data_IF_380830212886
#
_entry.id   IF_380830212886
#
_cell.length_a   1.000
_cell.length_b   1.000
_cell.length_c   1.000
_cell.angle_alpha   90.00
_cell.angle_beta   90.00
_cell.angle_gamma   90.00
#
_symmetry.space_group_name_H-M   'P 1'
#
loop_
_entity.id
_entity.type
_entity.pdbx_description
1 polymer ?
#
# COMPACT_ATOMS: atom_id res chain seq x y z
N UNK A 1 -10.28 -18.32 65.45
CA UNK A 1 -10.80 -16.92 66.10
C UNK A 1 -10.77 -15.90 64.95
N UNK A 2 -11.65 -15.66 64.67
CA UNK A 2 -12.33 -14.46 64.06
C UNK A 2 -11.40 -13.59 63.67
N UNK A 3 -11.44 -13.13 62.28
CA UNK A 3 -12.93 -12.21 61.95
C UNK A 3 -12.61 -11.91 60.38
N UNK A 4 -13.46 -12.24 59.75
CA UNK A 4 -14.62 -11.44 58.69
C UNK A 4 -14.11 -10.44 57.55
N UNK A 5 -14.77 -10.56 56.39
CA UNK A 5 -14.68 -9.96 55.10
C UNK A 5 -15.87 -8.93 55.21
N UNK A 6 -15.33 -7.58 54.19
CA UNK A 6 -16.88 -8.27 53.06
C UNK A 6 -16.24 -8.29 51.96
N UNK A 7 -16.94 -8.84 50.97
CA UNK A 7 -17.12 -8.55 49.65
C UNK A 7 -18.14 -7.20 49.01
N UNK A 8 -17.43 -6.54 47.89
CA UNK A 8 -18.68 -6.32 47.06
C UNK A 8 -18.24 -6.62 45.78
N UNK A 9 -18.96 -7.30 44.40
CA UNK A 9 -19.09 -7.53 43.14
C UNK A 9 -19.34 -6.48 42.41
N UNK A 10 -18.94 -6.50 41.19
CA UNK A 10 -19.30 -5.79 39.73
C UNK A 10 -18.73 -6.58 39.05
N UNK A 11 -19.75 -7.51 38.88
CA UNK A 11 -18.83 -8.25 37.49
C UNK A 11 -20.50 -8.98 36.68
N UNK A 12 -20.58 -8.08 35.33
CA UNK A 12 -22.12 -8.64 34.86
C UNK A 12 -21.93 -7.63 33.63
N UNK A 13 -21.70 -6.61 33.43
CA UNK A 13 -22.11 -5.31 32.41
C UNK A 13 -21.26 -5.31 30.72
N UNK A 14 -20.37 -6.16 30.62
CA UNK A 14 -19.35 -5.88 29.09
C UNK A 14 -19.67 -7.07 28.19
N UNK A 15 -20.87 -8.12 28.49
CA UNK A 15 -21.39 -9.22 27.79
C UNK A 15 -22.57 -8.74 27.12
N UNK A 16 -23.65 -8.05 27.54
CA UNK A 16 -24.63 -7.27 26.69
C UNK A 16 -24.96 -6.16 26.13
N UNK A 17 -23.70 -5.32 25.92
CA UNK A 17 -23.65 -4.42 25.14
C UNK A 17 -22.79 -4.48 23.79
N UNK A 18 -22.55 -6.04 23.92
CA UNK A 18 -21.66 -6.65 22.38
C UNK A 18 -22.97 -7.28 21.83
N UNK A 19 -24.27 -7.67 22.18
CA UNK A 19 -24.80 -8.41 21.17
C UNK A 19 -25.99 -7.53 20.63
N UNK A 20 -26.03 -6.37 21.49
CA UNK A 20 -27.06 -5.16 21.17
C UNK A 20 -26.68 -4.19 19.91
N UNK A 21 -25.11 -4.40 19.47
CA UNK A 21 -24.74 -3.57 18.24
C UNK A 21 -24.75 -4.29 16.90
N UNK A 22 -24.70 -5.47 17.17
CA UNK A 22 -24.85 -6.43 15.94
C UNK A 22 -26.48 -6.57 15.31
N UNK A 23 -27.16 -6.17 16.33
CA UNK A 23 -28.73 -5.65 15.63
C UNK A 23 -28.45 -4.68 14.74
N UNK A 24 -28.57 -3.77 14.61
CA UNK A 24 -28.83 -2.51 14.63
C UNK A 24 -28.48 -1.85 13.19
N UNK A 25 -26.62 -2.94 12.58
CA UNK A 25 -26.28 -2.42 11.31
C UNK A 25 -27.08 -3.22 10.23
N UNK A 26 -27.71 -4.23 10.51
CA UNK A 26 -28.37 -4.99 9.38
C UNK A 26 -29.79 -4.43 9.01
N UNK A 27 -29.83 -2.97 8.67
CA UNK A 27 -31.52 -2.65 8.05
C UNK A 27 -30.51 -1.39 7.01
N UNK A 28 -29.35 -1.18 6.93
CA UNK A 28 -29.29 -0.02 6.21
C UNK A 28 -28.00 -0.24 5.05
N UNK A 29 -27.73 -1.82 4.50
CA UNK A 29 -27.01 -2.16 3.43
C UNK A 29 -27.76 -2.89 2.32
N UNK A 30 -28.69 -2.01 1.23
CA UNK A 30 -28.98 -3.23 0.37
C UNK A 30 -28.12 -2.95 -1.18
N UNK A 31 -26.77 -2.59 -1.12
CA UNK A 31 -26.07 -2.58 -2.16
C UNK A 31 -24.51 -3.05 -1.82
N UNK A 32 -23.97 -3.44 -0.79
CA UNK A 32 -22.70 -3.79 -0.17
C UNK A 32 -22.53 -4.92 0.04
N UNK A 33 -22.47 -5.71 -0.74
CA UNK A 33 -22.81 -7.22 -0.62
C UNK A 33 -21.97 -8.18 -1.57
N UNK A 34 -20.55 -8.14 -1.34
CA UNK A 34 -19.46 -9.21 -1.18
C UNK A 34 -18.23 -8.24 -0.73
N UNK A 35 -18.18 -8.50 0.69
CA UNK A 35 -17.00 -8.05 1.97
C UNK A 35 -16.93 -9.49 2.38
N UNK A 36 -16.10 -10.49 2.11
CA UNK A 36 -16.14 -11.99 2.85
C UNK A 36 -14.39 -11.67 3.14
N UNK A 37 -13.94 -11.50 4.44
CA UNK A 37 -12.71 -12.26 5.04
C UNK A 37 -12.39 -13.25 4.33
N UNK A 38 -11.27 -13.05 4.14
CA UNK A 38 -10.80 -14.95 3.67
C UNK A 38 -10.04 -15.63 5.11
N UNK A 39 -11.41 -15.84 5.82
CA UNK A 39 -11.52 -17.42 6.20
C UNK A 39 -11.18 -18.28 5.06
N UNK A 40 -10.66 -19.16 4.93
CA UNK A 40 -10.91 -20.98 4.31
C UNK A 40 -12.36 -21.07 3.78
N UNK A 41 -12.90 -20.68 2.59
CA UNK A 41 -14.34 -20.79 2.22
C UNK A 41 -13.64 -20.94 0.84
N UNK A 42 -14.63 -22.27 0.60
CA UNK A 42 -14.43 -22.52 -1.12
C UNK A 42 -14.89 -21.40 -2.15
N UNK A 43 -14.65 -20.43 -2.39
CA UNK A 43 -15.41 -19.32 -3.38
C UNK A 43 -16.27 -20.09 -3.94
N UNK A 44 -17.27 -19.85 -4.63
CA UNK A 44 -18.51 -20.02 -5.62
C UNK A 44 -18.11 -20.69 -6.59
N UNK A 45 -18.89 -21.42 -7.47
CA UNK A 45 -17.84 -21.44 -9.18
C UNK A 45 -18.13 -20.28 -9.74
N UNK A 46 -19.37 -19.18 -9.48
CA UNK A 46 -19.27 -18.28 -10.09
C UNK A 46 -18.19 -17.15 -10.10
N UNK A 47 -17.92 -16.82 -8.87
CA UNK A 47 -16.89 -16.10 -8.29
C UNK A 47 -15.50 -16.13 -8.84
N UNK A 48 -15.53 -17.39 -9.16
CA UNK A 48 -13.92 -17.76 -9.52
C UNK A 48 -13.81 -17.77 -11.02
N UNK A 49 -15.27 -18.19 -11.49
CA UNK A 49 -15.43 -18.07 -13.12
C UNK A 49 -15.08 -16.39 -13.67
N UNK A 50 -16.04 -15.05 -12.46
CA UNK A 50 -15.75 -14.14 -12.89
C UNK A 50 -14.44 -13.18 -12.75
N UNK A 51 -13.87 -13.84 -11.17
CA UNK A 51 -12.40 -13.54 -11.07
C UNK A 51 -11.48 -14.56 -12.70
N UNK A 52 -11.71 -15.13 -13.18
CA UNK A 52 -10.37 -15.78 -14.35
C UNK A 52 -11.27 -15.00 -15.50
N UNK A 53 -12.23 -14.31 -15.48
CA UNK A 53 -12.24 -13.96 -17.12
C UNK A 53 -11.88 -12.39 -16.67
N UNK A 54 -11.81 -12.04 -15.39
CA UNK A 54 -11.16 -10.51 -15.64
C UNK A 54 -10.10 -10.54 -15.62
N UNK A 55 -9.14 -11.40 -15.25
CA UNK A 55 -7.53 -11.93 -15.42
C UNK A 55 -7.28 -12.30 -16.46
N UNK A 56 -7.83 -12.39 -17.16
CA UNK A 56 -7.97 -12.61 -19.22
C UNK A 56 -8.35 -11.80 -19.68
N UNK A 57 -9.16 -10.32 -19.08
CA UNK A 57 -9.13 -9.16 -19.84
C UNK A 57 -7.30 -8.60 -20.18
N UNK A 58 -6.74 -8.52 -19.02
CA UNK A 58 -5.74 -7.97 -19.15
C UNK A 58 -4.86 -8.00 -20.25
N UNK A 59 -4.68 -8.92 -20.92
CA UNK A 59 -3.88 -8.66 -22.27
C UNK A 59 -4.60 -9.98 -23.34
N UNK A 60 -4.79 -9.68 -24.21
CA UNK A 60 -5.22 -10.67 -25.38
C UNK A 60 -3.63 -11.50 -25.75
N UNK A 61 -2.61 -11.39 -25.06
CA UNK A 61 -1.39 -12.56 -25.48
C UNK A 61 -0.93 -13.58 -24.20
N UNK A 62 -2.15 -13.48 -23.10
CA UNK A 62 -1.27 -13.97 -21.94
C UNK A 62 -2.73 -14.54 -21.49
N UNK A 63 -3.01 -15.67 -19.96
CA UNK A 63 -3.77 -15.53 -19.27
C UNK A 63 -3.25 -15.72 -18.07
N UNK A 64 -3.92 -16.02 -17.11
CA UNK A 64 -3.27 -15.60 -15.65
C UNK A 64 -3.91 -16.97 -15.33
N UNK A 65 -3.68 -17.73 -14.93
CA UNK A 65 -3.27 -19.35 -14.19
C UNK A 65 -3.02 -19.89 -13.04
N UNK A 66 -3.07 -20.68 -12.42
CA UNK A 66 -2.34 -21.13 -11.56
C UNK A 66 -0.87 -22.09 -11.87
N UNK A 67 0.00 -21.63 -11.23
CA UNK A 67 1.55 -22.17 -11.29
C UNK A 67 1.83 -24.01 -10.78
N UNK A 68 2.19 -24.50 -11.11
CA UNK A 68 2.65 -25.71 -10.64
C UNK A 68 3.13 -25.64 -9.30
N UNK A 69 3.96 -24.23 -8.41
CA UNK A 69 4.61 -24.32 -7.69
C UNK A 69 4.22 -23.53 -6.59
N UNK A 70 2.81 -23.32 -6.79
CA UNK A 70 1.38 -22.19 -5.89
C UNK A 70 1.80 -21.31 -6.31
N UNK A 71 0.34 -20.09 -5.98
CA UNK A 71 -0.02 -19.08 -6.63
C UNK A 71 -0.51 -19.15 -7.98
N UNK A 72 -0.23 -18.27 -8.88
CA UNK A 72 -0.78 -17.78 -10.23
C UNK A 72 0.34 -16.85 -11.16
N UNK A 73 0.67 -17.46 -12.50
CA UNK A 73 1.56 -16.47 -13.43
C UNK A 73 0.98 -16.45 -14.59
N UNK A 74 1.38 -15.42 -15.65
CA UNK A 74 0.98 -15.72 -16.93
C UNK A 74 1.56 -16.21 -18.04
N UNK A 75 0.75 -16.92 -18.46
CA UNK A 75 0.89 -17.54 -19.77
C UNK A 75 1.05 -17.29 -20.99
N UNK A 76 1.11 -17.62 -21.64
CA UNK A 76 1.12 -17.43 -23.61
C UNK A 76 0.06 -18.03 -24.04
N UNK A 77 -0.87 -17.28 -24.78
CA UNK A 77 -1.79 -17.89 -25.47
C UNK A 77 -1.44 -18.35 -26.87
N UNK A 78 -0.78 -17.85 -27.18
CA UNK A 78 -0.31 -18.41 -28.48
C UNK A 78 1.62 -18.54 -28.63
N UNK A 79 2.18 -18.96 -29.10
CA UNK A 79 3.36 -18.63 -30.22
C UNK A 79 3.15 -16.92 -30.46
N UNK A 80 4.36 -16.57 -29.29
CA UNK A 80 4.72 -15.27 -29.44
C UNK A 80 6.20 -14.60 -30.20
N UNK A 81 6.38 -13.51 -31.18
CA UNK A 81 8.11 -13.52 -31.76
C UNK A 81 8.38 -12.75 -30.63
N UNK A 82 10.09 -12.95 -30.77
CA UNK A 82 10.89 -11.86 -30.01
C UNK A 82 10.14 -10.82 -30.13
N UNK A 83 10.44 -9.33 -29.20
CA UNK A 83 10.33 -8.38 -29.19
C UNK A 83 8.68 -7.37 -29.06
N UNK A 84 7.91 -8.36 -28.95
CA UNK A 84 6.40 -8.45 -28.73
C UNK A 84 6.24 -7.64 -27.24
N UNK A 85 5.48 -6.60 -27.69
CA UNK A 85 4.96 -5.78 -26.27
C UNK A 85 3.87 -6.69 -25.68
N UNK A 86 3.87 -7.50 -24.84
CA UNK A 86 2.54 -8.53 -24.11
C UNK A 86 1.88 -7.57 -23.52
N UNK A 87 2.29 -6.21 -22.39
CA UNK A 87 1.26 -5.99 -21.89
C UNK A 87 1.83 -4.12 -21.56
N UNK A 88 1.27 -3.35 -21.45
CA UNK A 88 1.29 -1.44 -20.95
C UNK A 88 0.89 -1.28 -19.95
N UNK A 89 1.07 -0.65 -18.88
CA UNK A 89 0.47 -0.47 -17.92
C UNK A 89 0.74 1.43 -17.80
N UNK A 90 -0.03 2.19 -18.32
CA UNK A 90 -0.31 3.65 -18.97
C UNK A 90 -0.24 4.48 -17.29
N UNK A 91 -0.37 4.39 -16.48
CA UNK A 91 -0.40 4.74 -14.87
C UNK A 91 -0.82 4.10 -13.73
N UNK A 92 -0.01 4.50 -12.75
CA UNK A 92 0.13 3.72 -11.64
C UNK A 92 -1.42 3.42 -10.73
N UNK A 93 -1.88 2.62 -10.08
CA UNK A 93 -2.85 2.88 -9.39
C UNK A 93 -3.13 3.22 -8.24
N UNK A 94 -2.22 3.43 -7.70
CA UNK A 94 -1.16 4.36 -6.33
C UNK A 94 -0.01 4.42 -6.37
N UNK A 95 1.07 5.19 -5.52
CA UNK A 95 2.43 5.56 -6.05
C UNK A 95 2.65 6.24 -5.01
N UNK A 96 3.84 6.47 -4.30
CA UNK A 96 4.49 7.37 -3.70
C UNK A 96 5.29 7.73 -4.02
N UNK A 97 6.19 9.18 -3.71
CA UNK A 97 7.26 9.79 -3.68
C UNK A 97 7.57 9.74 -2.26
N UNK A 98 9.14 9.22 -2.06
CA UNK A 98 10.01 9.53 -0.66
C UNK A 98 10.39 11.19 -0.70
N UNK A 99 9.92 11.71 1.13
CA UNK A 99 9.61 12.69 1.16
C UNK A 99 11.25 13.24 0.59
N UNK A 100 12.47 12.95 0.75
CA UNK A 100 13.82 13.80 0.32
C UNK A 100 13.81 14.12 -1.33
N UNK A 101 12.83 13.55 -2.37
CA UNK A 101 12.42 13.65 -3.63
C UNK A 101 11.82 14.62 -4.19
N UNK A 102 10.73 14.61 -3.02
CA UNK A 102 9.18 15.50 -3.54
C UNK A 102 9.55 16.66 -4.34
N UNK A 103 10.66 16.96 -4.20
CA UNK A 103 11.34 18.60 -4.93
C UNK A 103 11.67 18.42 -6.60
N UNK A 104 11.75 16.99 -6.19
CA UNK A 104 12.94 16.89 -8.06
C UNK A 104 12.22 15.83 -8.95
N UNK A 105 11.63 14.95 -8.13
CA UNK A 105 10.74 13.24 -9.02
C UNK A 105 9.46 14.48 -9.01
N UNK A 106 8.55 14.15 -10.34
CA UNK A 106 7.36 14.40 -10.62
C UNK A 106 6.16 13.26 -9.83
N UNK A 107 5.17 14.25 -9.02
CA UNK A 107 4.31 13.44 -8.45
C UNK A 107 3.47 12.52 -9.62
N UNK A 108 3.44 13.03 -10.92
CA UNK A 108 2.73 12.32 -12.24
C UNK A 108 3.16 11.90 -12.93
N UNK A 109 4.31 11.67 -13.41
CA UNK A 109 5.05 11.07 -14.71
C UNK A 109 6.36 10.42 -13.94
N UNK A 110 6.75 10.52 -12.57
CA UNK A 110 7.94 10.09 -11.95
C UNK A 110 9.04 10.63 -13.02
N UNK A 111 9.36 11.55 -13.72
CA UNK A 111 10.32 12.23 -14.16
C UNK A 111 11.48 12.78 -12.56
N UNK A 112 12.34 12.76 -12.91
CA UNK A 112 13.63 13.34 -11.84
C UNK A 112 14.22 14.16 -12.84
N UNK A 113 14.66 15.38 -12.20
CA UNK A 113 15.31 16.48 -12.58
C UNK A 113 16.78 16.42 -12.43
N UNK A 114 17.58 15.56 -11.45
CA UNK A 114 18.47 15.64 -10.91
C UNK A 114 19.50 16.83 -10.22
N UNK A 115 18.45 17.01 -8.74
CA UNK A 115 19.19 17.94 -7.87
C UNK A 115 18.33 19.09 -8.52
N UNK A 116 17.47 19.24 -9.29
CA UNK A 116 16.97 20.46 -9.71
C UNK A 116 15.14 20.40 -8.71
N UNK A 117 14.84 21.36 -8.47
CA UNK A 117 13.30 21.49 -7.82
C UNK A 117 12.19 22.05 -9.26
N UNK A 118 11.66 21.24 -9.18
CA UNK A 118 10.60 21.19 -10.52
C UNK A 118 9.66 22.61 -10.05
N UNK A 119 9.47 23.07 -10.90
CA UNK A 119 8.36 24.51 -10.99
C UNK A 119 7.17 24.47 -10.83
N UNK A 120 6.71 23.84 -11.17
CA UNK A 120 5.25 23.75 -11.81
C UNK A 120 4.93 22.93 -9.79
N UNK A 121 3.98 23.76 -9.13
CA UNK A 121 3.63 23.45 -7.79
C UNK A 121 1.76 22.88 -7.96
N UNK A 122 1.25 22.36 -6.94
CA UNK A 122 0.03 22.61 -6.58
C UNK A 122 -0.07 22.71 -4.98
N UNK A 123 -0.85 23.39 -4.17
CA UNK A 123 -1.22 23.84 -3.23
C UNK A 123 -2.65 23.76 -2.86
N UNK A 124 -2.88 23.74 -1.31
CA UNK A 124 -4.26 23.56 -0.72
C UNK A 124 -5.15 24.72 -1.05
N UNK A 125 -6.14 24.28 -1.05
CA UNK A 125 -7.15 25.30 -1.92
C UNK A 125 -7.60 26.28 -0.54
N UNK A 126 -7.61 26.07 0.89
CA UNK A 126 -7.33 26.69 1.79
C UNK A 126 -6.27 28.45 1.75
N UNK A 127 -5.11 27.92 1.10
CA UNK A 127 -4.53 29.02 1.34
C UNK A 127 -4.37 29.93 -0.20
N UNK A 128 -5.73 29.41 -1.07
CA UNK A 128 -5.53 30.64 -1.50
C UNK A 128 -7.05 31.64 -1.49
N UNK A 129 -7.52 31.47 -0.48
CA UNK A 129 -8.52 32.26 -0.13
C UNK A 129 -7.84 33.62 1.03
N UNK A 130 -6.71 33.34 1.33
CA UNK A 130 -6.25 34.47 1.59
C UNK A 130 -5.34 35.16 0.59
N UNK A 131 -6.22 36.02 0.12
CA UNK A 131 -5.75 37.31 -1.10
C UNK A 131 -4.31 38.20 -0.11
N UNK A 132 -3.38 37.69 0.25
CA UNK A 132 -2.26 38.52 0.29
C UNK A 132 -0.97 37.64 -0.44
N UNK A 133 -0.36 38.98 -1.30
CA UNK A 133 0.48 38.86 -1.90
C UNK A 133 1.95 38.60 -1.83
N UNK A 134 1.93 37.22 -0.71
CA UNK A 134 2.91 37.20 -0.13
C UNK A 134 3.03 35.38 0.46
N UNK A 135 3.44 34.60 -0.07
CA UNK A 135 2.55 33.21 0.64
C UNK A 135 3.91 33.17 1.51
N UNK A 136 4.02 33.06 2.67
CA UNK A 136 5.17 32.89 3.65
C UNK A 136 5.87 31.51 3.27
N UNK A 137 7.82 31.76 3.08
CA UNK A 137 8.40 31.00 3.02
C UNK A 137 7.36 29.57 3.62
N UNK A 138 7.15 29.03 4.84
CA UNK A 138 6.25 28.40 5.05
C UNK A 138 5.35 27.71 4.14
N UNK A 139 4.26 28.64 3.99
CA UNK A 139 3.52 27.97 2.40
C UNK A 139 3.82 27.29 1.36
N UNK A 140 5.34 27.51 1.09
CA UNK A 140 6.33 27.18 -0.03
C UNK A 140 6.99 25.67 0.15
N UNK A 141 6.57 25.40 1.19
CA UNK A 141 6.94 23.65 1.97
C UNK A 141 5.77 22.35 1.89
N UNK A 142 4.59 23.07 1.40
CA UNK A 142 3.73 22.35 1.80
C UNK A 142 3.14 22.47 -0.51
N UNK A 143 3.78 21.83 -0.76
CA UNK A 143 3.34 21.98 -2.23
C UNK A 143 3.67 20.59 -2.93
N UNK A 144 2.86 19.88 -3.93
CA UNK A 144 2.90 19.05 -4.88
C UNK A 144 3.94 19.16 -6.36
N UNK A 145 4.58 18.57 -6.62
CA UNK A 145 5.30 18.94 -7.70
C UNK A 145 5.78 18.16 -8.99
N UNK A 146 5.92 18.99 -10.03
CA UNK A 146 5.53 18.53 -11.30
C UNK A 146 6.70 18.97 -12.28
N UNK A 147 7.10 18.31 -13.22
CA UNK A 147 8.01 18.56 -14.11
C UNK A 147 7.49 19.68 -15.41
N UNK A 148 6.39 19.76 -15.38
CA UNK A 148 5.84 20.34 -16.25
C UNK A 148 4.13 20.63 -16.08
N UNK A 149 3.66 21.90 -16.77
CA UNK A 149 2.24 22.25 -16.80
C UNK A 149 1.33 21.22 -17.29
N UNK A 150 1.93 19.74 -18.10
CA UNK A 150 1.12 19.20 -18.78
C UNK A 150 1.09 17.90 -17.84
N UNK A 151 1.77 17.38 -16.90
CA UNK A 151 2.16 16.71 -16.16
C UNK A 151 1.00 17.12 -14.41
N UNK A 152 1.25 18.88 -14.27
CA UNK A 152 0.08 19.32 -13.56
C UNK A 152 -1.54 19.44 -13.43
N UNK A 153 -1.77 19.34 -14.82
CA UNK A 153 -3.10 19.59 -15.56
C UNK A 153 -3.53 18.10 -15.48
N UNK A 154 -2.92 16.83 -15.73
CA UNK A 154 -3.28 15.93 -15.95
C UNK A 154 -3.87 15.51 -14.51
N UNK A 155 -2.46 15.79 -12.97
CA UNK A 155 -3.03 15.43 -12.36
C UNK A 155 -4.40 15.75 -11.51
N UNK A 156 -4.52 17.05 -11.67
CA UNK A 156 -5.75 17.91 -11.40
C UNK A 156 -6.98 17.51 -12.18
N UNK A 157 -6.78 16.78 -13.51
CA UNK A 157 -8.13 16.37 -14.51
C UNK A 157 -8.88 15.21 -13.42
N UNK A 158 -7.74 14.46 -12.83
CA UNK A 158 -7.90 12.92 -12.23
C UNK A 158 -8.34 13.22 -10.85
N UNK A 159 -8.18 14.18 -10.56
CA UNK A 159 -8.47 14.22 -8.97
C UNK A 159 -9.77 14.96 -8.62
N UNK A 160 -10.92 14.27 -8.47
CA UNK A 160 -12.55 14.66 -8.30
C UNK A 160 -12.34 15.65 -6.72
N UNK A 161 -13.22 16.31 -6.72
CA UNK A 161 -13.24 17.19 -5.88
C UNK A 161 -11.94 18.02 -4.65
N UNK A 162 -10.67 17.71 -5.34
CA UNK A 162 -9.49 17.86 -5.30
C UNK A 162 -9.41 16.89 -3.92
N UNK A 163 -10.14 15.46 -3.66
CA UNK A 163 -9.80 15.09 -2.80
C UNK A 163 -8.51 14.51 -2.29
N UNK A 164 -8.02 13.61 -3.68
CA UNK A 164 -6.83 13.54 -3.66
C UNK A 164 -5.81 14.07 -3.31
N UNK A 165 -5.41 15.72 -3.63
CA UNK A 165 -4.68 16.83 -3.70
C UNK A 165 -4.57 17.49 -2.29
N UNK A 166 -5.54 17.36 -1.48
CA UNK A 166 -6.44 18.38 -0.47
C UNK A 166 -5.60 16.83 1.22
N UNK A 167 -5.99 15.81 0.48
CA UNK A 167 -5.34 14.39 1.20
C UNK A 167 -4.01 14.36 1.61
N UNK A 168 -3.28 14.45 0.15
CA UNK A 168 -1.86 14.19 0.29
C UNK A 168 -1.02 15.51 1.04
N UNK A 169 -1.83 17.04 0.79
CA UNK A 169 -1.43 17.73 1.45
C UNK A 169 -1.38 17.50 2.80
N UNK A 170 -2.04 17.26 3.66
CA UNK A 170 -2.56 17.18 5.04
C UNK A 170 -1.60 16.12 5.55
N UNK A 171 -1.56 14.66 4.92
CA UNK A 171 -0.12 14.10 5.20
C UNK A 171 1.12 14.62 5.22
N UNK A 172 1.54 15.53 4.80
CA UNK A 172 2.80 16.83 4.38
C UNK A 172 2.87 17.50 5.65
N UNK A 173 1.39 17.94 5.90
CA UNK A 173 1.52 19.16 6.79
C UNK A 173 1.66 18.46 8.11
N UNK A 174 1.21 17.78 8.35
CA UNK A 174 1.01 16.36 10.24
C UNK A 174 2.69 16.17 10.09
N UNK A 175 3.17 15.64 9.03
CA UNK A 175 4.30 15.13 8.80
C UNK A 175 5.18 15.92 9.30
N UNK A 176 5.31 17.21 9.11
CA UNK A 176 6.12 18.23 9.45
C UNK A 176 5.69 19.00 11.06
N UNK A 177 4.65 18.94 11.14
CA UNK A 177 4.09 19.41 12.33
C UNK A 177 4.60 18.18 13.18
N UNK A 178 4.56 17.10 13.19
CA UNK A 178 5.33 15.70 14.21
C UNK A 178 6.63 16.29 14.27
N UNK A 179 7.28 16.24 13.43
CA UNK A 179 8.65 16.86 13.12
C UNK A 179 9.16 17.81 14.24
N UNK A 180 8.11 19.07 14.36
CA UNK A 180 8.95 20.09 14.62
C UNK A 180 8.47 20.04 16.49
N UNK A 181 7.50 19.21 16.57
CA UNK A 181 7.11 18.63 17.69
C UNK A 181 7.93 18.53 18.92
N UNK A 182 9.30 17.61 18.40
CA UNK A 182 9.74 16.94 19.18
C UNK A 182 11.53 17.59 19.00
N UNK A 183 11.18 18.75 18.75
CA UNK A 183 12.43 19.56 18.70
C UNK A 183 13.35 20.31 20.04
N UNK A 184 12.24 20.33 20.99
CA UNK A 184 11.71 21.44 21.77
C UNK A 184 12.14 20.74 23.58
N UNK A 185 11.79 19.48 23.56
CA UNK A 185 11.98 18.25 24.87
C UNK A 185 12.74 17.18 24.31
N UNK A 186 13.69 17.03 24.94
CA UNK A 186 14.69 15.70 24.08
C UNK A 186 14.34 14.89 25.39
N UNK A 187 14.11 15.46 26.74
CA UNK A 187 13.64 14.23 27.48
C UNK A 187 12.23 13.48 27.20
N UNK A 188 11.20 14.31 27.29
CA UNK A 188 9.83 14.04 26.83
C UNK A 188 10.15 12.87 25.43
N UNK A 189 10.58 13.08 23.87
CA UNK A 189 11.01 12.85 23.46
C UNK A 189 11.54 11.17 23.67
N UNK A 190 12.86 11.50 24.50
CA UNK A 190 13.23 9.71 24.82
C UNK A 190 11.85 8.95 25.66
N UNK A 191 11.22 9.34 26.80
CA UNK A 191 10.15 8.84 27.23
C UNK A 191 8.97 8.48 26.38
N UNK A 192 8.88 8.94 25.02
CA UNK A 192 7.66 8.35 24.18
C UNK A 192 8.68 7.29 23.17
N UNK A 193 9.79 7.00 22.93
CA UNK A 193 10.37 6.02 22.04
C UNK A 193 10.56 5.00 22.80
N UNK A 194 11.25 5.10 24.27
CA UNK A 194 10.91 3.99 25.42
C UNK A 194 9.54 3.27 25.52
N UNK A 195 8.83 4.05 25.45
CA UNK A 195 7.25 3.95 25.55
C UNK A 195 6.77 2.78 24.66
N UNK A 196 7.07 3.40 23.29
CA UNK A 196 6.42 2.69 21.90
C UNK A 196 7.41 1.67 21.98
N UNK A 197 8.70 1.76 21.77
CA UNK A 197 9.23 0.00 21.78
C UNK A 197 9.14 -0.62 22.99
N UNK A 198 8.37 -0.22 24.27
CA UNK A 198 7.96 -1.31 25.13
C UNK A 198 6.52 -1.65 24.81
N UNK A 199 5.83 -1.16 23.89
CA UNK A 199 4.76 -1.17 23.42
C UNK A 199 4.90 -2.67 22.21
N UNK A 200 5.82 -2.18 21.26
CA UNK A 200 6.12 -2.87 20.01
C UNK A 200 6.50 -4.32 20.36
N UNK A 201 7.62 -4.50 22.02
CA UNK A 201 8.01 -5.51 22.37
C UNK A 201 7.27 -6.72 22.97
N UNK A 202 6.20 -5.83 23.61
CA UNK A 202 5.06 -6.49 23.87
C UNK A 202 4.09 -7.47 23.11
N UNK A 203 3.63 -6.61 22.26
CA UNK A 203 3.12 -6.93 20.92
C UNK A 203 3.88 -8.11 20.43
N UNK A 204 4.47 -8.10 19.93
CA UNK A 204 6.06 -9.07 19.27
C UNK A 204 5.95 -10.54 20.40
N UNK A 205 6.25 -10.17 21.94
CA UNK A 205 6.09 -11.47 22.87
C UNK A 205 4.09 -11.86 22.72
N UNK A 206 2.98 -11.29 22.45
CA UNK A 206 2.08 -11.83 22.41
C UNK A 206 1.53 -12.74 20.91
N UNK A 207 2.13 -12.03 20.27
CA UNK A 207 2.66 -12.22 18.79
C UNK A 207 2.86 -13.84 18.59
N UNK A 208 4.42 -14.09 19.19
CA UNK A 208 5.11 -15.59 19.68
C UNK A 208 4.21 -16.34 20.54
N UNK A 209 3.31 -16.09 21.32
CA UNK A 209 2.69 -17.05 22.22
C UNK A 209 1.26 -17.09 21.17
N UNK A 210 0.84 -16.67 20.17
CA UNK A 210 -0.83 -16.62 19.58
C UNK A 210 -0.41 -18.73 18.41
N UNK A 211 -1.33 -18.57 19.00
CA UNK A 211 -1.71 -20.26 18.51
C UNK A 211 -2.31 -19.95 17.38
N UNK A 212 -2.93 -19.04 16.89
CA UNK A 212 -3.56 -18.86 15.33
C UNK A 212 -3.23 -17.42 15.52
N UNK A 213 -1.49 -17.49 14.66
CA UNK A 213 -1.05 -16.08 14.06
C UNK A 213 -2.14 -14.91 13.39
N UNK A 214 -2.86 -15.47 12.50
CA UNK A 214 -3.71 -14.65 11.52
C UNK A 214 -4.85 -13.88 12.31
N UNK A 215 -5.49 -14.76 12.88
CA UNK A 215 -6.80 -14.70 14.22
C UNK A 215 -6.20 -13.25 14.83
N UNK A 216 -4.99 -13.47 15.63
CA UNK A 216 -4.17 -12.94 16.08
C UNK A 216 -3.93 -11.36 15.81
N UNK A 217 -3.41 -11.42 14.50
CA UNK A 217 -3.55 -9.71 13.64
C UNK A 217 -4.72 -9.39 13.12
N UNK A 218 -5.88 -9.98 12.94
CA UNK A 218 -6.80 -9.79 12.82
C UNK A 218 -7.42 -8.99 13.46
N UNK A 219 -7.73 -9.71 15.25
CA UNK A 219 -7.80 -9.28 16.71
C UNK A 219 -7.39 -7.42 16.96
N UNK A 220 -5.93 -7.40 16.73
CA UNK A 220 -5.49 -6.56 16.56
C UNK A 220 -5.39 -4.94 15.94
N UNK A 221 -6.56 -5.65 14.47
CA UNK A 221 -6.56 -4.84 13.73
C UNK A 221 -7.72 -3.99 14.51
N UNK A 222 -9.00 -4.92 14.68
CA UNK A 222 -10.32 -4.38 15.07
C UNK A 222 -9.86 -3.81 16.63
N UNK A 223 -8.85 -4.27 17.30
CA UNK A 223 -9.03 -3.68 18.94
C UNK A 223 -8.24 -1.77 18.62
N UNK A 224 -7.44 -1.84 17.53
CA UNK A 224 -6.94 -0.40 16.55
C UNK A 224 -8.21 0.49 16.24
N UNK A 225 -9.33 -0.14 15.57
CA UNK A 225 -10.14 0.40 15.62
C UNK A 225 -11.46 1.03 16.66
N UNK A 226 -11.71 0.07 17.90
CA UNK A 226 -12.15 0.37 18.47
C UNK A 226 -11.33 1.13 19.55
N UNK A 227 -10.34 1.53 19.85
CA UNK A 227 -9.54 2.03 20.65
C UNK A 227 -9.30 3.82 19.46
N UNK A 228 -9.41 3.89 18.72
CA UNK A 228 -9.51 4.84 17.67
C UNK A 228 -10.72 5.67 18.07
N UNK A 229 -11.99 4.57 18.12
CA UNK A 229 -13.20 5.28 18.25
C UNK A 229 -13.68 5.78 19.80
N UNK A 230 -12.62 4.80 20.73
CA UNK A 230 -13.32 5.25 21.99
C UNK A 230 -12.16 7.20 22.37
N UNK A 231 -11.35 7.04 22.03
CA UNK A 231 -10.05 8.08 21.64
C UNK A 231 -10.95 9.04 21.28
N UNK A 232 -11.40 9.59 20.41
CA UNK A 232 -12.63 10.08 19.29
C UNK A 232 -13.84 10.26 20.34
N UNK A 233 -14.28 9.15 21.12
CA UNK A 233 -15.53 10.20 22.20
C UNK A 233 -15.07 10.59 22.81
N UNK A 234 -14.45 10.65 23.80
CA UNK A 234 -13.99 11.56 25.12
C UNK A 234 -13.62 13.08 24.25
N UNK A 235 -13.64 13.49 23.33
CA UNK A 235 -14.11 14.03 22.65
C UNK A 235 -15.55 15.34 22.60
N UNK A 236 -15.70 16.51 22.91
CA UNK A 236 -16.91 17.40 22.47
C UNK A 236 -17.36 17.44 20.99
N UNK A 237 -18.39 17.02 21.08
CA UNK A 237 -18.84 17.30 19.36
C UNK A 237 -18.07 18.62 18.08
N UNK A 238 -18.26 19.66 19.29
CA UNK A 238 -17.62 20.80 18.70
C UNK A 238 -16.17 20.89 18.38
N UNK A 239 -15.24 19.77 19.19
CA UNK A 239 -14.00 19.87 19.35
C UNK A 239 -13.12 19.09 18.49
N UNK A 240 -14.29 18.16 18.01
CA UNK A 240 -13.96 17.24 16.86
C UNK A 240 -14.36 17.77 15.26
N UNK A 241 -14.74 18.85 15.17
CA UNK A 241 -14.83 19.28 14.26
C UNK A 241 -13.59 20.24 14.00
N UNK A 242 -12.73 20.49 14.58
CA UNK A 242 -11.38 21.01 14.74
C UNK A 242 -10.50 20.54 14.72
N UNK A 243 -9.61 20.47 13.52
CA UNK A 243 -8.60 19.54 13.29
C UNK A 243 -7.22 20.30 14.16
N UNK A 244 -7.18 21.08 14.59
CA UNK A 244 -6.25 21.61 15.40
C UNK A 244 -6.37 20.70 17.12
N UNK A 245 -7.63 20.56 16.86
CA UNK A 245 -7.54 19.67 18.46
C UNK A 245 -7.59 18.51 18.77
N UNK A 246 -7.36 17.92 17.52
CA UNK A 246 -7.13 16.45 17.48
C UNK A 246 -5.87 15.99 17.23
N UNK A 247 -4.84 17.33 16.57
CA UNK A 247 -3.54 16.53 16.45
C UNK A 247 -2.64 16.02 17.54
N UNK A 248 -2.83 16.21 18.63
CA UNK A 248 -2.22 15.42 19.62
C UNK A 248 -2.75 13.91 19.54
N UNK A 249 -3.71 13.59 19.06
CA UNK A 249 -3.72 12.07 19.31
C UNK A 249 -3.29 11.39 17.95
N UNK A 250 -3.17 12.40 16.91
CA UNK A 250 -2.59 11.57 15.23
C UNK A 250 -0.91 11.42 16.07
N UNK A 251 -0.87 9.93 15.72
CA UNK A 251 0.61 9.71 16.28
C UNK A 251 1.98 10.40 15.43
N UNK A 252 2.96 10.14 15.85
CA UNK A 252 3.85 10.80 15.02
C UNK A 252 4.60 9.44 14.29
N UNK A 253 5.24 9.92 12.99
CA UNK A 253 5.34 8.97 11.57
C UNK A 253 6.76 9.41 11.13
N UNK A 254 7.11 7.81 11.33
CA UNK A 254 8.28 8.23 10.21
C UNK A 254 8.38 8.17 8.51
N UNK A 255 9.49 8.21 7.91
CA UNK A 255 9.36 8.58 6.41
C UNK A 255 8.48 7.25 5.83
N UNK A 256 9.19 5.50 6.26
CA UNK A 256 8.13 4.95 5.58
C UNK A 256 6.64 4.81 5.98
N UNK A 257 6.28 4.91 7.07
CA UNK A 257 5.25 5.06 7.40
C UNK A 257 4.30 5.96 6.61
N UNK A 258 5.24 7.47 6.39
CA UNK A 258 4.69 8.24 5.60
C UNK A 258 4.10 8.09 4.08
N UNK A 259 5.32 7.42 3.70
CA UNK A 259 5.21 6.80 2.05
C UNK A 259 4.34 5.93 2.14
N UNK A 260 3.90 5.21 3.32
CA UNK A 260 3.08 4.12 3.27
C UNK A 260 1.42 4.74 3.03
N UNK A 261 1.29 5.46 4.25
CA UNK A 261 -0.28 6.78 4.15
C UNK A 261 -0.64 7.17 3.18
N UNK A 262 0.62 7.47 2.04
CA UNK A 262 0.04 8.29 0.93
C UNK A 262 -0.32 7.30 -0.25
N UNK A 263 0.27 6.33 0.16
CA UNK A 263 0.26 5.00 -1.02
C UNK A 263 -1.72 4.58 -0.89
N UNK A 264 -1.76 4.44 0.33
CA UNK A 264 -3.03 4.12 1.18
C UNK A 264 -3.95 4.72 0.71
N UNK A 265 -3.55 6.38 0.67
CA UNK A 265 -4.47 7.14 0.37
C UNK A 265 -5.13 7.21 -1.36
N UNK A 266 -3.64 6.79 -1.73
CA UNK A 266 -4.14 6.85 -3.13
C UNK A 266 -5.37 6.11 -3.47
N UNK A 267 -4.91 4.42 -2.97
CA UNK A 267 -5.61 3.45 -3.15
C UNK A 267 -7.27 4.04 -2.30
N UNK A 268 -7.39 4.57 -1.56
CA UNK A 268 -8.61 4.91 -0.78
C UNK A 268 -9.56 6.05 -1.79
N UNK A 269 -8.50 6.60 -2.58
CA UNK A 269 -9.06 7.87 -3.35
C UNK A 269 -9.74 6.99 -4.51
N UNK A 270 -8.98 5.87 -5.49
CA UNK A 270 -9.35 5.01 -6.29
C UNK A 270 -10.86 4.74 -6.25
N UNK A 271 -10.84 3.86 -4.91
CA UNK A 271 -11.63 3.13 -4.46
C UNK A 271 -13.23 4.25 -4.41
N UNK A 272 -12.66 4.96 -3.62
CA UNK A 272 -14.00 6.29 -3.73
C UNK A 272 -14.46 7.15 -5.68
N UNK A 273 -13.77 7.32 -6.28
CA UNK A 273 -13.59 7.61 -7.38
C UNK A 273 -14.51 6.52 -8.60
N UNK A 274 -14.05 4.76 -7.88
CA UNK A 274 -15.36 4.20 -8.66
C UNK A 274 -16.37 4.67 -8.15
N UNK A 275 -16.43 4.46 -6.86
CA UNK A 275 -18.09 4.45 -6.61
C UNK A 275 -19.00 5.47 -7.00
N UNK A 276 -17.84 7.09 -7.04
CA UNK A 276 -18.78 7.77 -7.33
C UNK A 276 -18.40 8.26 -8.64
N UNK A 277 -18.11 8.13 -9.77
CA UNK A 277 -17.72 8.24 -11.17
C UNK A 277 -18.88 7.07 -12.43
N UNK A 278 -18.87 5.78 -11.90
CA UNK A 278 -20.19 5.11 -12.33
C UNK A 278 -20.78 5.44 -13.69
N UNK A 279 -21.22 6.86 -12.80
CA UNK A 279 -22.60 7.18 -14.04
C UNK A 279 -22.12 8.06 -14.42
N UNK A 280 -20.78 8.62 -15.61
CA UNK A 280 -20.38 9.39 -15.85
C UNK A 280 -19.04 8.61 -17.35
N UNK A 281 -19.75 8.41 -18.15
CA UNK A 281 -18.92 7.57 -18.94
C UNK A 281 -18.03 8.35 -19.93
N UNK A 282 -16.80 8.45 -19.38
CA UNK A 282 -15.32 8.25 -19.56
C UNK A 282 -14.57 7.64 -19.72
N UNK A 283 -13.63 7.05 -20.76
CA UNK A 283 -13.05 5.98 -20.86
C UNK A 283 -11.68 5.50 -20.12
N UNK A 284 -11.32 6.76 -19.48
CA UNK A 284 -10.23 6.91 -18.50
C UNK A 284 -10.58 6.25 -17.13
N UNK A 285 -12.06 6.13 -16.96
CA UNK A 285 -12.69 5.65 -15.45
C UNK A 285 -12.56 3.75 -15.55
N UNK A 286 -11.87 3.55 -16.71
CA UNK A 286 -12.57 1.65 -17.48
C UNK A 286 -11.01 1.19 -16.93
N UNK A 287 -10.09 1.88 -16.95
CA UNK A 287 -8.82 1.34 -16.76
C UNK A 287 -8.29 1.41 -15.33
N UNK A 288 -8.40 2.46 -14.82
CA UNK A 288 -8.50 3.00 -13.45
C UNK A 288 -9.58 1.97 -12.35
N UNK A 289 -10.57 1.55 -12.88
CA UNK A 289 -11.39 0.45 -12.65
C UNK A 289 -10.91 -0.65 -12.33
N UNK A 290 -10.09 -1.33 -13.91
CA UNK A 290 -9.84 -2.53 -13.73
C UNK A 290 -8.65 -2.86 -13.29
N UNK A 291 -7.72 -1.67 -13.35
CA UNK A 291 -6.92 -2.03 -11.79
C UNK A 291 -6.65 -1.69 -10.46
N UNK A 292 -7.80 -1.40 -10.13
CA UNK A 292 -8.66 -2.09 -8.87
C UNK A 292 -9.27 -2.87 -8.46
N UNK A 293 -10.25 -3.50 -9.97
CA UNK A 293 -10.54 -4.51 -9.39
C UNK A 293 -9.75 -5.73 -9.30
N UNK A 294 -8.47 -5.96 -10.12
CA UNK A 294 -7.32 -6.87 -10.60
C UNK A 294 -6.66 -6.73 -9.45
N UNK A 295 -6.62 -5.25 -9.02
CA UNK A 295 -5.70 -5.49 -6.71
C UNK A 295 -6.74 -6.20 -5.89
N UNK A 296 -7.74 -5.69 -5.81
CA UNK A 296 -8.79 -7.09 -5.16
C UNK A 296 -8.24 -8.68 -5.37
N UNK A 297 -8.02 -9.10 -5.95
CA UNK A 297 -7.22 -10.40 -6.34
C UNK A 297 -5.95 -10.59 -6.42
N UNK A 298 -5.07 -10.00 -5.96
CA UNK A 298 -3.67 -9.64 -5.67
C UNK A 298 -3.55 -10.35 -4.38
N UNK A 299 -2.39 -11.35 -4.32
CA UNK A 299 -1.50 -11.68 -3.03
C UNK A 299 -1.53 -11.04 -2.10
N UNK A 300 -1.91 -11.15 -0.43
CA UNK A 300 -1.27 -10.63 0.65
C UNK A 300 -0.44 -11.22 1.19
N UNK A 301 0.94 -10.82 1.71
CA UNK A 301 2.05 -11.38 2.59
C UNK A 301 2.13 -10.88 3.80
N UNK A 302 1.02 -10.22 4.00
CA UNK A 302 1.03 -9.66 5.26
C UNK A 302 1.42 -10.28 6.77
N UNK A 303 1.20 -11.36 6.85
CA UNK A 303 0.86 -12.62 7.74
C UNK A 303 2.65 -12.82 7.37
N UNK A 304 3.16 -13.10 6.53
CA UNK A 304 4.55 -13.17 6.67
C UNK A 304 5.24 -12.26 6.72
N UNK A 305 5.07 -11.40 6.27
CA UNK A 305 5.84 -10.06 6.89
C UNK A 305 6.18 -9.60 8.45
N UNK A 306 4.78 -9.85 8.61
CA UNK A 306 4.57 -9.24 10.73
C UNK A 306 5.30 -10.76 11.39
N UNK A 307 5.49 -11.85 10.91
CA UNK A 307 5.82 -13.12 11.56
C UNK A 307 7.37 -13.07 11.63
N UNK A 308 8.17 -12.11 10.03
CA UNK A 308 9.27 -12.09 9.80
C UNK A 308 9.93 -10.80 10.46
N UNK A 309 8.82 -9.76 10.78
CA UNK A 309 9.29 -8.58 11.63
C UNK A 309 7.65 -7.80 12.34
N UNK A 310 8.34 -8.55 13.20
CA UNK A 310 6.79 -8.27 14.51
C UNK A 310 6.33 -6.83 14.79
N UNK A 311 7.81 -5.87 14.85
CA UNK A 311 7.01 -4.36 15.01
C UNK A 311 6.05 -3.68 14.19
N UNK A 312 6.27 -4.29 13.04
CA UNK A 312 5.05 -3.88 11.74
C UNK A 312 3.56 -3.74 12.05
N UNK A 313 3.07 -4.69 13.23
CA UNK A 313 2.22 -4.85 13.43
C UNK A 313 1.52 -3.76 14.35
N UNK A 314 2.37 -3.66 15.40
CA UNK A 314 2.43 -2.26 15.93
C UNK A 314 2.83 -1.03 15.10
N UNK A 315 3.35 -0.67 14.14
CA UNK A 315 3.20 0.49 12.80
C UNK A 315 1.78 0.86 12.13
N UNK A 316 1.57 -0.80 11.88
CA UNK A 316 -0.11 -0.79 11.14
C UNK A 316 -0.57 0.00 11.81
N UNK A 317 -1.20 -0.81 12.81
CA UNK A 317 -1.98 -0.58 14.10
C UNK A 317 -2.31 0.32 14.82
N UNK A 318 -1.19 0.85 15.13
CA UNK A 318 -0.87 2.08 16.20
C UNK A 318 -0.85 3.45 15.60
N UNK A 319 0.13 3.56 14.85
CA UNK A 319 0.18 4.88 13.48
C UNK A 319 0.24 5.17 12.59
N UNK A 320 -0.08 3.67 11.52
CA UNK A 320 -0.69 3.98 10.32
C UNK A 320 -1.91 4.13 10.06
N UNK A 321 -2.69 3.25 10.75
CA UNK A 321 -4.21 2.73 10.43
C UNK A 321 -4.98 4.20 11.23
N UNK A 322 -4.50 4.29 12.58
CA UNK A 322 -4.90 5.73 13.97
C UNK A 322 -4.79 7.27 13.02
N UNK A 323 -3.79 7.20 12.36
CA UNK A 323 -3.27 8.50 11.29
C UNK A 323 -4.20 8.57 10.41
N UNK A 324 -4.65 7.75 9.50
CA UNK A 324 -5.76 7.53 8.69
C UNK A 324 -6.71 8.29 9.24
N UNK A 325 -7.47 7.16 10.33
CA UNK A 325 -8.75 7.07 10.81
C UNK A 325 -8.70 8.89 11.17
N UNK A 326 -8.24 9.44 11.99
CA UNK A 326 -7.98 10.46 12.30
C UNK A 326 -7.62 11.77 11.99
N UNK A 327 -6.67 11.72 10.95
CA UNK A 327 -6.34 12.58 9.88
C UNK A 327 -7.21 13.03 8.72
N UNK A 328 -7.56 12.03 7.75
CA UNK A 328 -8.27 12.05 6.52
C UNK A 328 -9.33 12.43 6.22
N UNK A 329 -9.81 13.09 5.53
CA UNK A 329 -10.96 13.82 5.01
C UNK A 329 -12.31 13.16 4.68
N UNK A 330 -13.50 13.64 5.81
CA UNK A 330 -14.40 12.91 5.64
C UNK A 330 -15.04 11.56 4.60
N UNK A 331 -15.28 12.51 3.34
CA UNK A 331 -15.29 11.67 2.09
C UNK A 331 -14.98 10.32 1.88
N UNK A 332 -13.54 10.23 2.75
CA UNK A 332 -12.43 8.58 2.80
C UNK A 332 -12.91 7.75 3.79
N UNK A 333 -13.66 8.51 4.84
CA UNK A 333 -13.86 7.94 6.04
C UNK A 333 -14.81 6.85 6.04
N UNK A 334 -15.53 6.16 4.91
CA UNK A 334 -15.82 5.11 4.98
C UNK A 334 -14.97 4.18 4.17
N UNK A 335 -14.00 4.31 4.08
CA UNK A 335 -12.89 3.22 2.88
C UNK A 335 -11.92 2.66 4.35
N UNK A 336 -11.95 3.83 5.36
CA UNK A 336 -10.96 3.58 6.73
C UNK A 336 -11.19 2.55 7.33
N UNK A 337 -11.38 0.83 7.02
CA UNK A 337 -11.83 -0.05 7.85
C UNK A 337 -10.42 -0.95 7.41
N UNK A 338 -10.63 -1.45 9.31
CA UNK A 338 -9.47 -2.22 9.10
C UNK A 338 -9.01 -3.35 8.38
N UNK A 339 -10.18 -4.42 7.73
CA UNK A 339 -9.94 -5.18 6.82
C UNK A 339 -9.43 -4.55 5.37
N UNK A 340 -9.96 -3.15 5.10
CA UNK A 340 -9.48 -2.27 3.79
C UNK A 340 -8.38 -2.32 4.03
N UNK A 341 -7.78 -1.69 4.94
CA UNK A 341 -6.55 -1.03 5.17
C UNK A 341 -5.04 -1.98 5.38
N UNK A 342 -5.70 -3.29 6.81
CA UNK A 342 -4.65 -4.94 6.22
C UNK A 342 -4.61 -4.96 4.71
N UNK A 343 -5.57 -5.03 3.86
CA UNK A 343 -5.72 -5.36 2.79
C UNK A 343 -4.65 -5.32 1.80
N UNK A 344 -4.78 -3.39 1.74
CA UNK A 344 -3.77 -2.59 0.97
C UNK A 344 -2.38 -2.57 1.46
N UNK A 345 -1.76 -2.33 2.60
CA UNK A 345 -0.82 -2.47 3.38
C UNK A 345 -0.11 -3.95 2.46
N UNK A 346 -1.02 -5.16 3.05
CA UNK A 346 -0.70 -6.99 3.07
C UNK A 346 -0.52 -7.32 0.87
N UNK A 347 -1.15 -6.80 0.08
CA UNK A 347 -0.99 -6.69 -1.15
C UNK A 347 0.09 -5.67 -1.79
N UNK A 348 0.29 -4.71 -0.97
CA UNK A 348 1.63 -3.64 -1.80
C UNK A 348 2.81 -4.55 -1.48
N UNK A 349 2.69 -5.41 -0.58
CA UNK A 349 4.84 -5.76 0.13
C UNK A 349 5.28 -6.25 -1.09
N UNK A 350 3.99 -7.51 -1.50
CA UNK A 350 5.27 -8.43 -2.95
C UNK A 350 4.72 -7.70 -4.64
N UNK A 351 4.03 -6.75 -4.37
CA UNK A 351 3.36 -5.92 -6.00
C UNK A 351 3.83 -4.69 -6.02
N UNK A 352 4.55 -3.95 -5.37
CA UNK A 352 5.07 -2.69 -5.86
C UNK A 352 6.32 -2.57 -6.46
N UNK A 353 6.31 -1.82 -7.33
CA UNK A 353 7.43 -1.78 -8.35
C UNK A 353 8.18 -0.34 -7.82
N UNK A 354 9.32 -0.70 -7.51
CA UNK A 354 10.12 0.79 -7.35
C UNK A 354 10.62 2.00 -7.98
N UNK A 355 10.53 2.70 -7.87
CA UNK A 355 10.65 4.40 -8.62
C UNK A 355 12.04 4.45 -8.65
N UNK A 356 13.22 4.35 -9.11
CA UNK A 356 14.35 4.80 -9.38
C UNK A 356 15.47 5.53 -10.21
N UNK A 357 16.34 6.38 -9.65
CA UNK A 357 17.25 6.64 -10.52
C UNK A 357 17.24 6.25 -11.67
N UNK A 358 17.45 6.28 -13.08
CA UNK A 358 18.00 5.89 -14.05
C UNK A 358 19.83 5.55 -14.23
N UNK A 359 20.58 4.54 -14.21
CA UNK A 359 21.78 4.01 -14.83
C UNK A 359 22.64 5.38 -15.01
N UNK A 360 22.72 6.54 -14.69
CA UNK A 360 23.29 7.73 -14.95
C UNK A 360 24.30 7.97 -14.14
N UNK A 361 24.30 7.52 -13.02
CA UNK A 361 25.05 7.84 -11.69
C UNK A 361 26.70 7.42 -12.28
N UNK A 362 27.64 7.97 -11.51
CA UNK A 362 28.96 7.30 -12.05
C UNK A 362 29.35 6.33 -11.06
N UNK A 363 28.65 6.38 -9.86
CA UNK A 363 29.04 5.47 -9.32
C UNK A 363 28.31 3.94 -9.32
N UNK A 364 27.46 3.80 -10.11
CA UNK A 364 25.96 2.16 -10.11
C UNK A 364 25.49 2.60 -9.57
N UNK A 365 25.07 3.16 -8.48
CA UNK A 365 24.26 3.19 -7.09
C UNK A 365 22.66 3.39 -7.74
N UNK A 366 21.84 3.00 -7.51
CA UNK A 366 20.35 3.42 -7.99
C UNK A 366 20.25 3.49 -6.58
N UNK A 367 19.18 5.18 -6.88
CA UNK A 367 18.27 5.19 -5.64
C UNK A 367 17.05 5.45 -5.72
N UNK A 368 16.33 4.54 -4.54
CA UNK A 368 15.21 4.21 -4.53
C UNK A 368 14.25 5.96 -4.37
N UNK A 369 13.52 6.63 -5.38
CA UNK A 369 12.24 7.64 -5.18
C UNK A 369 11.48 7.39 -4.23
N UNK A 370 10.62 6.05 -4.30
CA UNK A 370 9.22 5.43 -4.48
C UNK A 370 9.15 4.39 -4.91
N UNK A 371 7.74 4.17 -4.62
CA UNK A 371 7.40 2.76 -5.31
C UNK A 371 5.81 3.25 -6.02
N UNK A 372 5.31 2.43 -6.42
CA UNK A 372 4.00 2.37 -7.81
C UNK A 372 3.39 1.05 -7.98
N UNK A 373 2.18 0.92 -8.03
CA UNK A 373 1.62 -0.24 -8.10
C UNK A 373 0.67 -0.64 -9.43
N UNK A 374 1.15 -1.07 -10.25
CA UNK A 374 0.37 -1.95 -11.10
C UNK A 374 -0.04 -2.99 -11.13
N UNK A 375 -1.37 -3.53 -10.94
CA UNK A 375 -1.63 -4.67 -10.46
C UNK A 375 -1.90 -5.57 -11.26
N UNK A 376 -2.03 -5.18 -12.35
CA UNK A 376 -2.31 -6.27 -14.07
C UNK A 376 -0.61 -6.70 -13.84
N UNK A 377 0.19 -6.02 -13.71
CA UNK A 377 1.86 -6.09 -14.09
C UNK A 377 1.89 -7.66 -12.98
N UNK A 378 1.58 -7.77 -12.05
CA UNK A 378 2.22 -8.30 -10.41
C UNK A 378 1.71 -9.59 -10.80
N UNK A 379 0.86 -9.93 -11.91
CA UNK A 379 0.98 -11.44 -11.91
C UNK A 379 2.29 -11.96 -12.86
N UNK A 380 3.28 -11.38 -13.21
CA UNK A 380 4.39 -11.79 -14.10
C UNK A 380 5.33 -12.19 -12.68
N UNK A 381 5.85 -13.66 -13.19
CA UNK A 381 6.46 -14.33 -11.97
C UNK A 381 7.54 -14.07 -11.94
N UNK A 382 8.86 -13.95 -11.42
CA UNK A 382 10.41 -14.43 -11.29
C UNK A 382 11.04 -15.34 -11.73
N UNK A 383 11.91 -15.12 -13.11
CA UNK A 383 13.21 -16.25 -12.94
C UNK A 383 14.19 -15.41 -13.23
N UNK A 384 15.65 -16.32 -13.14
CA UNK A 384 16.20 -16.06 -12.87
C UNK A 384 17.29 -16.04 -14.29
N UNK A 385 16.20 -16.60 -15.32
CA UNK A 385 16.81 -16.15 -16.70
C UNK A 385 15.26 -16.02 -17.08
N UNK A 386 15.07 -14.48 -17.38
CA UNK A 386 13.90 -14.22 -17.64
C UNK A 386 13.57 -14.03 -19.08
N UNK A 387 12.11 -14.12 -19.60
CA UNK A 387 11.65 -13.95 -20.92
C UNK A 387 11.32 -12.62 -21.53
N UNK A 388 10.74 -11.45 -20.52
CA UNK A 388 10.25 -10.54 -20.09
C UNK A 388 11.13 -9.90 -19.93
N UNK A 389 11.58 -8.02 -20.50
CA UNK A 389 12.27 -6.87 -19.97
C UNK A 389 10.99 -5.91 -19.23
N UNK A 390 10.71 -5.62 -18.28
CA UNK A 390 10.16 -4.30 -17.93
C UNK A 390 11.02 -2.90 -18.54
N UNK A 391 10.64 -2.15 -18.85
CA UNK A 391 10.59 -0.96 -19.34
C UNK A 391 9.98 0.00 -19.30
N UNK A 392 10.54 1.13 -17.87
CA UNK A 392 9.91 2.13 -17.28
C UNK A 392 10.65 3.47 -18.07
N UNK A 393 9.11 3.90 -18.21
CA UNK A 393 9.14 5.39 -19.31
C UNK A 393 8.40 6.24 -18.24
N UNK A 394 8.83 7.15 -17.15
CA UNK A 394 8.14 7.48 -16.20
C UNK A 394 7.34 6.85 -15.11
N UNK A 395 5.95 6.78 -14.92
CA UNK A 395 4.82 6.08 -14.56
C UNK A 395 4.45 5.24 -15.67
N UNK A 396 5.22 5.20 -16.59
CA UNK A 396 4.68 3.99 -17.72
C UNK A 396 5.48 2.82 -17.52
N UNK A 397 4.70 1.71 -17.60
CA UNK A 397 5.79 0.47 -17.58
C UNK A 397 5.16 -0.46 -18.76
N UNK A 398 6.09 -0.82 -19.82
CA UNK A 398 6.09 -1.80 -20.91
C UNK A 398 7.01 -3.27 -20.62
N UNK A 399 5.98 -3.89 -20.86
CA UNK A 399 6.40 -5.51 -21.20
C UNK A 399 6.94 -5.95 -22.48
N UNK A 400 8.07 -6.39 -22.73
CA UNK A 400 8.49 -6.41 -23.82
C UNK A 400 9.16 -8.06 -24.32
N UNK A 401 8.86 -8.82 -24.81
CA UNK A 401 9.86 -10.06 -24.91
C UNK A 401 11.13 -9.81 -25.49
N UNK A 402 11.77 -10.56 -24.56
CA UNK A 402 13.42 -10.87 -24.91
C UNK A 402 13.69 -12.21 -25.95
N UNK A 403 12.77 -12.98 -25.99
CA UNK A 403 12.94 -14.28 -27.06
C UNK A 403 11.67 -14.53 -27.88
N UNK A 404 11.43 -15.67 -28.34
CA UNK A 404 10.11 -16.03 -28.82
C UNK A 404 9.85 -17.34 -27.90
N UNK A 405 8.66 -17.21 -27.81
CA UNK A 405 7.91 -17.69 -27.02
C UNK A 405 6.74 -18.58 -27.47
N UNK A 406 6.86 -20.03 -26.58
CA UNK A 406 5.87 -21.13 -27.15
C UNK A 406 4.37 -21.01 -26.77
N UNK A 407 3.83 -20.95 -27.01
CA UNK A 407 2.27 -21.33 -26.70
C UNK A 407 2.19 -21.71 -25.00
N UNK A 408 1.54 -21.45 -24.02
CA UNK A 408 1.78 -22.04 -22.57
C UNK A 408 2.64 -21.78 -22.00
N UNK A 409 3.86 -21.34 -22.36
CA UNK A 409 4.84 -21.14 -22.26
C UNK A 409 5.16 -20.04 -20.99
N UNK A 410 5.46 -19.90 -20.00
CA UNK A 410 4.73 -19.02 -18.64
C UNK A 410 5.59 -17.65 -18.64
N UNK A 411 5.41 -16.41 -18.84
CA UNK A 411 6.19 -15.31 -19.49
C UNK A 411 6.45 -14.53 -17.73
N UNK A 412 7.56 -14.46 -17.50
CA UNK A 412 8.69 -14.24 -16.27
C UNK A 412 9.73 -13.22 -16.60
N UNK A 413 9.52 -12.02 -15.58
CA UNK A 413 10.42 -11.52 -15.54
C UNK A 413 11.52 -11.04 -14.60
N UNK A 414 12.32 -10.37 -14.17
CA UNK A 414 13.62 -10.22 -12.98
C UNK A 414 13.30 -9.03 -11.58
N UNK A 415 13.08 -10.25 -10.81
CA UNK A 415 12.77 -9.09 -9.38
C UNK A 415 14.11 -8.61 -8.59
N UNK A 416 15.04 -8.94 -9.00
CA UNK A 416 16.32 -8.86 -8.42
C UNK A 416 17.43 -8.11 -8.95
N UNK A 417 18.41 -7.35 -8.47
CA UNK A 417 19.38 -6.58 -8.93
C UNK A 417 20.54 -7.32 -9.35
N UNK A 418 20.47 -8.44 -8.19
CA UNK A 418 21.73 -9.90 -8.42
C UNK A 418 21.29 -10.64 -9.21
N UNK A 419 20.49 -10.26 -10.15
CA UNK A 419 20.46 -11.77 -11.90
C UNK A 419 21.98 -12.22 -12.30
N UNK A 420 23.07 -11.55 -11.61
CA UNK A 420 24.17 -11.99 -12.50
C UNK A 420 25.43 -12.81 -11.76
N UNK A 421 24.72 -12.52 -10.18
CA UNK A 421 25.24 -12.91 -9.08
C UNK A 421 25.30 -14.97 -8.72
N UNK A 422 25.77 -15.56 -7.75
CA UNK A 422 25.47 -16.20 -7.69
C UNK A 422 24.34 -17.27 -6.62
N UNK A 423 23.90 -18.70 -7.55
CA UNK A 423 23.06 -19.19 -6.78
C UNK A 423 22.48 -18.32 -5.67
N UNK A 424 23.56 -18.56 -4.25
CA UNK A 424 23.24 -18.41 -2.71
C UNK A 424 22.93 -17.03 -3.22
N UNK A 425 23.55 -15.78 -3.25
CA UNK A 425 22.72 -14.67 -3.62
C UNK A 425 21.50 -14.50 -4.25
N UNK A 426 21.63 -14.91 -5.14
CA UNK A 426 20.04 -15.03 -5.38
C UNK A 426 19.13 -15.42 -4.70
N UNK A 427 19.22 -16.54 -4.36
CA UNK A 427 18.22 -17.07 -3.58
C UNK A 427 17.47 -16.47 -2.27
N UNK A 428 18.78 -15.64 -1.47
CA UNK A 428 18.87 -15.02 -0.50
C UNK A 428 18.09 -13.55 -0.55
N UNK A 429 18.42 -12.90 -2.11
CA UNK A 429 17.66 -11.84 -2.19
C UNK A 429 16.20 -11.76 -2.33
N UNK A 430 15.92 -12.85 -2.90
CA UNK A 430 14.86 -13.61 -3.30
C UNK A 430 13.89 -14.17 -2.52
N UNK A 431 14.16 -14.40 -0.90
CA UNK A 431 13.66 -14.19 0.20
C UNK A 431 12.25 -13.01 0.87
N UNK A 432 13.16 -12.06 0.20
CA UNK A 432 12.45 -10.81 0.35
C UNK A 432 10.92 -11.00 0.13
N UNK A 433 10.84 -12.12 -0.62
CA UNK A 433 9.49 -11.82 -1.36
C UNK A 433 8.88 -13.24 -1.15
N UNK A 434 9.30 -13.89 0.10
CA UNK A 434 8.87 -15.16 0.41
C UNK A 434 8.40 -16.45 -0.27
N UNK A 435 9.22 -16.30 -1.10
CA UNK A 435 9.44 -18.03 -1.91
C UNK A 435 11.28 -18.26 -2.21
N UNK A 436 11.39 -19.50 -2.68
CA UNK A 436 12.27 -19.95 -3.48
C UNK A 436 12.30 -20.23 -4.87
N UNK A 437 13.39 -19.17 -5.44
CA UNK A 437 13.09 -19.54 -6.77
C UNK A 437 13.61 -21.18 -7.84
N UNK A 438 12.54 -21.89 -8.35
CA UNK A 438 12.59 -23.02 -8.78
C UNK A 438 12.66 -22.60 -10.66
N UNK A 439 13.31 -21.59 -10.47
CA UNK A 439 13.35 -21.47 -12.51
C UNK A 439 14.37 -23.04 -12.80
N UNK A 440 14.38 -22.85 -14.21
CA UNK A 440 15.27 -24.14 -14.82
C UNK A 440 16.95 -23.37 -14.65
N UNK A 441 17.32 -21.94 -14.78
CA UNK A 441 18.72 -21.91 -14.19
C UNK A 441 19.04 -22.51 -12.73
N UNK A 442 17.87 -21.96 -12.01
CA UNK A 442 18.50 -22.07 -10.38
C UNK A 442 18.51 -23.94 -10.18
N UNK A 443 17.48 -24.54 -10.69
CA UNK A 443 17.79 -26.04 -10.62
C UNK A 443 19.03 -26.83 -11.45
N UNK A 444 19.34 -25.96 -12.41
CA UNK A 444 20.76 -26.35 -12.92
C UNK A 444 21.67 -26.24 -11.97
N UNK A 445 21.78 -25.13 -11.29
CA UNK A 445 23.16 -24.50 -10.66
C UNK A 445 22.93 -25.06 -9.52
N UNK A 446 21.93 -26.05 -8.64
CA UNK A 446 21.10 -26.54 -7.64
C UNK A 446 22.18 -28.03 -7.62
N UNK A 447 21.85 -28.73 -9.30
CA UNK A 447 22.10 -30.00 -9.62
C UNK A 447 23.41 -30.18 -9.37
N UNK A 448 24.36 -29.32 -10.48
CA UNK A 448 25.66 -29.01 -10.45
C UNK A 448 26.80 -28.36 -9.18
N UNK A 449 25.86 -28.07 -8.05
CA UNK A 449 26.67 -28.11 -7.08
C UNK A 449 26.80 -29.39 -5.92
N UNK A 450 25.07 -29.74 -6.06
CA UNK A 450 25.25 -30.98 -5.69
C UNK A 450 25.79 -32.54 -5.90
N UNK A 451 26.30 -32.73 -7.24
CA UNK A 451 27.00 -33.22 -8.01
C UNK A 451 28.40 -33.23 -7.39
N UNK A 452 28.89 -32.01 -6.76
CA UNK A 452 30.19 -31.55 -6.47
C UNK A 452 30.37 -32.02 -5.44
N UNK A 453 29.53 -32.14 -4.29
CA UNK A 453 29.63 -32.87 -2.34
C UNK A 453 29.57 -34.16 -2.96
#
# INVERSE_FOLDING_TARGET
MWNQSPDNGISSDLSTLVDDLTHLDLQKSSLCSTITSPTTSVASSAEVDEATTLLNSISSYFSVKPTKYGGRGCFANTDLAQDTIVHECSMALSSTIARPFRKEVCGSCFEFLHGKTLKFKLISRKNKQNNSMSASASDCSLALHFCSQPCMDKFIALDIDDLYRESLLNVESLFIKGLNQCQYDLERKKQQEEAETEAELKLENELKQAKDIELFISQKWQEAEINCQLQLSKLKPKQRKNFNNLIYLIPKINENEYMEIKYIIGILFQMYKCDNCENNKLSSVSLSSLELQIFQLLQSNDVEKICKYPYLLYSYTNKIYKFLKISTLEKLQSYIIPSIIRSIIGKKLTNAYGIWSIDNEPDGNKELFGYSLYSSASFFNHSCNPNLINIEKGAKTIFKLLKNIKKNEELCINYSDSINDDLEIRQKDLKEWFFDCLCERCVEEMNLKNAKK
#
